data_IF_001663941304
#
_entry.id   IF_001663941304
#
_cell.length_a   1.000
_cell.length_b   1.000
_cell.length_c   1.000
_cell.angle_alpha   90.00
_cell.angle_beta   90.00
_cell.angle_gamma   90.00
#
_symmetry.space_group_name_H-M   'P 1'
#
loop_
_entity.id
_entity.type
_entity.pdbx_description
1 polymer ?
#
# COMPACT_ATOMS: atom_id res chain seq x y z
N UNK A 1 -23.65 1.62 0.49
CA UNK A 1 -22.86 2.19 -0.78
C UNK A 1 -21.45 1.13 -0.28
N UNK A 2 -21.14 -0.15 -1.25
CA UNK A 2 -20.16 -0.75 -1.19
C UNK A 2 -18.96 -0.12 -2.42
N UNK A 3 -18.60 0.73 -1.54
CA UNK A 3 -17.14 1.15 -2.50
C UNK A 3 -16.41 0.09 -3.32
N UNK A 4 -16.64 0.03 -4.69
CA UNK A 4 -16.15 -0.96 -5.08
C UNK A 4 -14.36 -0.93 -5.43
N UNK A 5 -13.93 -1.76 -4.08
CA UNK A 5 -12.62 -1.65 -3.75
C UNK A 5 -11.49 -2.18 -5.03
N UNK A 6 -12.32 -3.03 -5.83
CA UNK A 6 -11.26 -3.43 -7.36
C UNK A 6 -11.30 -1.75 -8.17
N UNK A 7 -12.24 -0.63 -8.51
CA UNK A 7 -11.91 0.31 -9.03
C UNK A 7 -10.98 1.03 -8.05
N UNK A 8 -11.07 1.20 -6.62
CA UNK A 8 -10.23 2.12 -6.11
C UNK A 8 -9.11 1.54 -6.24
N UNK A 9 -8.22 0.47 -6.23
CA UNK A 9 -7.18 -0.34 -6.13
C UNK A 9 -6.45 -0.14 -7.45
N UNK A 10 -7.54 -0.28 -8.41
CA UNK A 10 -7.16 -0.28 -10.09
C UNK A 10 -6.50 1.29 -10.35
N UNK A 11 -7.40 2.15 -9.49
CA UNK A 11 -7.28 3.70 -9.64
C UNK A 11 -5.84 4.56 -8.94
N UNK A 12 -4.54 3.91 -8.93
CA UNK A 12 -3.53 4.65 -8.41
C UNK A 12 -3.66 6.06 -9.19
N UNK A 13 -3.78 6.87 -7.05
CA UNK A 13 -3.33 8.14 -7.89
C UNK A 13 -1.54 8.11 -7.74
N UNK A 14 -1.12 9.13 -8.63
CA UNK A 14 0.50 9.41 -8.99
C UNK A 14 0.88 10.07 -7.77
N UNK A 15 0.27 11.23 -7.19
CA UNK A 15 0.40 12.16 -6.14
C UNK A 15 -0.72 12.14 -5.13
N UNK A 16 -0.11 12.18 -3.94
CA UNK A 16 -1.59 12.08 -2.87
C UNK A 16 -0.72 13.58 -1.89
N UNK A 17 -1.35 14.76 -1.90
CA UNK A 17 -1.13 15.34 -0.74
C UNK A 17 -1.31 14.81 1.07
N UNK A 18 -0.82 15.23 1.59
CA UNK A 18 0.11 15.00 3.07
C UNK A 18 -1.48 15.15 3.90
N UNK A 19 -2.46 16.60 3.53
CA UNK A 19 -3.81 16.26 4.02
C UNK A 19 -5.07 15.01 3.63
N UNK A 20 -4.70 14.58 2.42
CA UNK A 20 -5.22 13.34 1.91
C UNK A 20 -5.03 11.72 2.24
N UNK A 21 -3.48 12.05 2.82
CA UNK A 21 -3.41 10.53 3.83
C UNK A 21 -3.83 10.38 5.08
N UNK A 22 -4.12 9.37 5.18
CA UNK A 22 -5.00 8.91 6.59
C UNK A 22 -3.84 8.48 7.57
N UNK A 23 -3.91 8.84 8.90
CA UNK A 23 -2.85 8.35 9.77
C UNK A 23 -1.22 9.13 9.35
N UNK A 24 -1.62 10.39 8.80
CA UNK A 24 -0.51 10.97 8.17
C UNK A 24 0.53 10.89 9.55
N UNK A 25 0.57 10.88 10.54
CA UNK A 25 1.49 11.24 11.89
C UNK A 25 2.51 10.20 11.61
N UNK A 26 1.44 9.04 10.98
CA UNK A 26 3.15 7.72 11.11
C UNK A 26 3.07 7.20 9.37
N UNK A 27 3.16 8.63 8.61
CA UNK A 27 3.31 8.16 7.60
C UNK A 27 5.14 8.19 7.20
N UNK A 28 5.78 8.37 7.77
CA UNK A 28 7.39 8.31 7.91
C UNK A 28 7.72 6.65 8.23
N UNK A 29 7.43 5.77 9.29
CA UNK A 29 7.38 4.04 9.59
C UNK A 29 6.56 3.60 8.35
N UNK A 30 5.26 4.03 7.94
CA UNK A 30 4.76 3.35 6.82
C UNK A 30 5.88 3.71 5.75
N UNK A 31 6.67 4.55 4.92
CA UNK A 31 7.47 4.67 3.94
C UNK A 31 8.29 4.03 4.50
N UNK A 32 8.86 4.11 5.47
CA UNK A 32 10.24 2.69 5.99
C UNK A 32 9.88 1.78 5.63
N UNK A 33 9.03 1.53 5.95
CA UNK A 33 8.26 0.01 6.21
C UNK A 33 7.97 -0.91 4.35
N UNK A 34 7.61 0.44 3.69
CA UNK A 34 7.42 0.33 2.53
C UNK A 34 8.59 0.19 1.50
N UNK A 35 9.54 0.62 1.78
CA UNK A 35 10.92 0.47 1.37
C UNK A 35 11.93 -0.54 1.52
N UNK A 36 10.94 -1.81 2.88
CA UNK A 36 11.69 -2.61 2.42
C UNK A 36 11.16 -3.96 1.96
N UNK A 37 10.16 -3.40 1.30
CA UNK A 37 9.65 -4.54 0.52
C UNK A 37 9.08 -4.00 -1.05
N UNK A 38 9.14 -2.71 -1.49
CA UNK A 38 9.16 -2.07 -2.88
C UNK A 38 10.08 -0.95 -2.48
N UNK A 39 11.69 -0.95 -2.23
CA UNK A 39 12.67 0.52 -2.13
C UNK A 39 12.03 0.95 -3.29
N UNK A 40 12.06 2.30 -3.16
CA UNK A 40 11.92 3.46 -3.69
C UNK A 40 10.66 3.82 -4.62
N UNK A 41 9.69 3.16 -3.82
CA UNK A 41 8.85 3.13 -4.53
C UNK A 41 7.78 4.38 -4.01
N UNK A 42 7.79 5.12 -3.31
CA UNK A 42 7.64 6.37 -2.44
C UNK A 42 8.28 7.34 -2.92
N UNK A 43 8.14 8.54 -3.79
CA UNK A 43 8.56 9.46 -3.57
C UNK A 43 8.35 10.61 -2.53
N UNK A 44 9.00 11.39 -1.29
CA UNK A 44 8.79 12.43 -0.33
C UNK A 44 9.25 13.69 -0.93
N UNK A 45 7.67 14.40 -1.46
CA UNK A 45 8.18 15.91 -1.67
C UNK A 45 7.70 16.81 -0.67
N UNK A 46 7.67 18.18 -1.23
CA UNK A 46 7.04 19.29 -0.37
C UNK A 46 5.68 19.30 -0.75
N UNK A 47 4.56 18.71 0.44
CA UNK A 47 3.29 18.73 0.87
C UNK A 47 2.26 17.67 -0.39
N UNK A 48 3.39 16.74 -0.55
CA UNK A 48 2.64 15.34 -1.14
C UNK A 48 3.48 14.04 -1.00
N UNK A 49 3.29 12.97 -1.17
CA UNK A 49 3.56 11.68 -1.84
C UNK A 49 3.37 11.61 -3.68
N UNK A 50 4.45 10.65 -4.07
CA UNK A 50 4.93 10.59 -5.52
C UNK A 50 4.45 8.57 -5.02
N UNK A 51 4.04 8.70 -6.17
CA UNK A 51 3.66 6.85 -6.90
C UNK A 51 5.49 6.90 -7.71
N UNK A 52 6.11 6.20 -7.49
CA UNK A 52 7.48 5.66 -8.30
C UNK A 52 7.24 4.03 -8.49
N UNK A 53 6.49 3.40 -8.99
CA UNK A 53 6.80 2.41 -9.14
C UNK A 53 8.04 1.37 -9.85
N UNK A 54 8.58 0.49 -9.34
CA UNK A 54 9.65 -0.03 -9.82
C UNK A 54 9.72 -0.75 -11.03
N UNK A 55 8.53 -1.50 -11.07
CA UNK A 55 8.29 -2.26 -12.68
C UNK A 55 7.40 -1.25 -13.16
N UNK A 56 7.29 -1.93 -14.53
CA UNK A 56 6.36 -1.24 -15.72
C UNK A 56 5.89 -2.47 -16.33
N UNK A 57 4.43 -3.17 -16.34
CA UNK A 57 3.56 -2.63 -15.48
C UNK A 57 3.43 -3.29 -13.78
N UNK A 58 2.87 -1.64 -13.13
CA UNK A 58 3.41 -2.37 -11.44
C UNK A 58 2.76 -3.42 -11.16
N UNK A 59 4.01 -4.08 -10.18
CA UNK A 59 3.02 -5.59 -10.16
C UNK A 59 2.42 -5.23 -8.57
N UNK A 60 1.43 -6.11 -8.11
CA UNK A 60 -0.07 -6.20 -7.38
C UNK A 60 0.53 -5.95 -5.70
N UNK A 61 1.99 -6.31 -5.59
CA UNK A 61 2.31 -6.04 -4.34
C UNK A 61 2.78 -4.38 -4.49
N UNK A 62 3.47 -3.73 -5.77
CA UNK A 62 3.71 -2.32 -5.76
C UNK A 62 2.41 -1.52 -5.22
N UNK A 63 1.23 -2.27 -6.02
CA UNK A 63 0.00 -1.91 -5.46
C UNK A 63 -0.82 -1.63 -4.12
N UNK A 64 -0.61 -2.59 -3.47
CA UNK A 64 -0.96 -2.94 -2.35
C UNK A 64 -0.04 -1.94 -1.48
N UNK A 65 1.09 -2.40 -1.00
CA UNK A 65 2.05 -1.28 -0.76
C UNK A 65 1.57 -0.10 -0.53
N UNK A 66 1.76 0.82 -1.91
CA UNK A 66 0.98 2.24 -2.26
C UNK A 66 -0.46 2.07 -1.46
N UNK A 67 -1.20 1.44 -1.19
CA UNK A 67 -2.18 1.72 -0.89
C UNK A 67 -2.49 2.08 0.51
N UNK A 68 -1.62 0.98 0.96
CA UNK A 68 -1.46 0.46 2.45
C UNK A 68 -0.73 1.81 3.06
N UNK A 69 -0.19 2.47 2.04
CA UNK A 69 0.85 3.56 2.92
C UNK A 69 -0.35 4.86 3.08
N UNK A 70 -0.83 5.30 1.55
CA UNK A 70 -2.01 6.15 1.70
C UNK A 70 -3.62 5.68 2.29
N UNK A 71 -3.51 4.79 2.44
CA UNK A 71 -5.10 4.19 3.04
C UNK A 71 -4.46 3.15 3.73
N UNK A 72 -4.28 3.53 5.27
CA UNK A 72 -3.62 1.85 6.09
C UNK A 72 -5.33 1.26 6.30
N UNK A 73 -6.33 2.37 6.90
CA UNK A 73 -7.86 2.02 6.97
C UNK A 73 -8.60 0.93 5.87
N UNK A 74 -8.09 1.24 4.92
CA UNK A 74 -8.60 0.47 3.94
C UNK A 74 -7.87 -1.23 4.05
N UNK A 75 -6.64 -0.87 4.46
CA UNK A 75 -5.84 -2.35 4.65
C UNK A 75 -7.03 -3.57 4.81
N UNK A 76 -7.67 -3.81 5.75
CA UNK A 76 -8.60 -5.00 5.52
C UNK A 76 -9.59 -5.44 4.35
N UNK A 77 -9.90 -4.16 3.40
CA UNK A 77 -10.25 -4.58 2.94
C UNK A 77 -9.55 -5.23 1.36
N UNK A 78 -8.24 -3.88 1.09
CA UNK A 78 -7.53 -4.80 0.32
C UNK A 78 -6.84 -6.07 0.35
N UNK A 79 -6.54 -6.52 1.63
CA UNK A 79 -6.29 -7.91 2.27
C UNK A 79 -7.37 -9.28 2.05
N UNK A 80 -8.42 -8.77 2.26
CA UNK A 80 -9.78 -9.67 2.01
C UNK A 80 -9.63 -9.97 0.78
N UNK A 81 -9.32 -8.88 -0.48
CA UNK A 81 -9.20 -9.43 -1.68
C UNK A 81 -8.46 -9.80 -2.28
N UNK A 82 -7.31 -9.99 -1.50
CA UNK A 82 -5.87 -11.02 -1.33
C UNK A 82 -5.91 -12.53 -0.95
N UNK A 83 -6.69 -12.51 -0.63
CA UNK A 83 -7.64 -13.94 0.27
C UNK A 83 -6.57 -14.01 1.51
N UNK A 84 -6.15 -13.01 2.30
CA UNK A 84 -5.82 -13.01 3.76
C UNK A 84 -6.69 -12.38 4.75
N UNK A 85 -6.92 -13.54 5.54
CA UNK A 85 -7.88 -12.71 6.70
C UNK A 85 -7.29 -11.70 7.79
N UNK A 86 -5.97 -11.09 7.66
CA UNK A 86 -5.67 -10.39 8.87
C UNK A 86 -5.68 -8.93 8.76
N UNK A 87 -6.58 -8.23 9.65
CA UNK A 87 -6.66 -6.95 9.30
C UNK A 87 -5.47 -5.81 9.37
N UNK A 88 -5.18 -4.83 8.39
CA UNK A 88 -4.12 -4.61 8.26
C UNK A 88 -4.21 -3.67 8.95
N UNK A 89 -3.47 -3.46 10.14
CA UNK A 89 -3.95 -2.26 10.96
C UNK A 89 -2.04 -2.59 11.78
N UNK A 90 -1.16 -3.41 11.22
CA UNK A 90 -0.01 -3.44 11.93
C UNK A 90 1.02 -3.84 10.69
N UNK A 91 2.02 -2.61 10.90
CA UNK A 91 3.26 -3.46 9.52
C UNK A 91 3.60 -5.06 9.84
N UNK A 92 3.75 -5.57 10.65
CA UNK A 92 3.67 -7.50 10.75
C UNK A 92 3.15 -8.24 10.11
N UNK A 93 1.51 -7.79 10.20
CA UNK A 93 0.71 -8.03 9.46
C UNK A 93 0.86 -8.40 8.05
N UNK A 94 1.01 -6.91 7.29
CA UNK A 94 1.74 -6.76 6.45
C UNK A 94 2.88 -7.50 5.91
N UNK A 95 3.72 -7.65 6.77
CA UNK A 95 5.06 -8.98 6.53
C UNK A 95 4.44 -10.00 6.70
N UNK A 96 3.84 -10.74 6.85
CA UNK A 96 2.93 -11.94 7.10
C UNK A 96 2.22 -12.27 5.83
N UNK A 97 1.62 -11.07 5.09
CA UNK A 97 0.35 -11.07 3.59
C UNK A 97 1.61 -11.16 2.66
N UNK A 98 2.37 -10.27 2.91
CA UNK A 98 3.52 -10.14 1.39
C UNK A 98 4.00 -11.24 1.83
N UNK A 99 4.96 -11.63 2.98
CA UNK A 99 5.53 -13.40 3.09
C UNK A 99 5.09 -14.40 2.17
N UNK A 100 3.24 -14.52 2.83
CA UNK A 100 2.63 -15.40 2.05
C UNK A 100 2.36 -15.52 0.64
N UNK A 101 2.19 -14.26 0.67
CA UNK A 101 1.73 -14.08 -1.31
C UNK A 101 3.67 -14.51 -1.87
N UNK A 102 4.56 -13.59 -1.70
CA UNK A 102 5.69 -14.59 -1.94
C UNK A 102 6.05 -15.90 -1.97
N UNK A 103 5.99 -16.67 -1.17
CA UNK A 103 5.71 -17.94 -1.00
C UNK A 103 4.98 -18.85 -1.76
N UNK A 104 3.60 -18.26 -1.97
CA UNK A 104 2.85 -18.56 -3.08
C UNK A 104 2.57 -18.61 -4.41
N UNK A 105 3.65 -17.99 -4.76
CA UNK A 105 3.97 -17.38 -5.91
C UNK A 105 5.23 -18.01 -6.53
N UNK A 106 5.49 -19.35 -6.30
CA UNK A 106 6.50 -20.30 -6.63
C UNK A 106 5.43 -21.49 -7.53
#
# INVERSE_FOLDING_TARGET
MTLDVQTIFNSIPNEVAWQDIVQFEKLDDRVAIANDFCPNMVGVNDGFIEWCPNDEPPSYLEKLVWWWVVRPDMGAAFAERCGCNIALEAPVELKIIIGNYILSSE
#
